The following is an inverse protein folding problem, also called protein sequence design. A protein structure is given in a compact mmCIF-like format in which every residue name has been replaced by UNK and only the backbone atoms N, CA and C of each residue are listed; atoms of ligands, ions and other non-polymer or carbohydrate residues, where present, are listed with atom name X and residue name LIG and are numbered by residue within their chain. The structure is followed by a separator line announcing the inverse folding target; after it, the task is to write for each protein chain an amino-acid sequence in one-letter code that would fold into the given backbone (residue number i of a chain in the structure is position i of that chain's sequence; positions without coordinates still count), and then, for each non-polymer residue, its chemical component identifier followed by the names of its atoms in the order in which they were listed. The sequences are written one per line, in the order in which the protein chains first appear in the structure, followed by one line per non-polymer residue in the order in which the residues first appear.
data_IF_672502390717
#
_entry.id   IF_672502390717
#
_cell.length_a   1.000
_cell.length_b   1.000
_cell.length_c   1.000
_cell.angle_alpha   90.00
_cell.angle_beta   90.00
_cell.angle_gamma   90.00
#
_symmetry.space_group_name_H-M   'P 1'
#
loop_
_entity.id
_entity.type
_entity.pdbx_description
1 polymer ?
#
# COMPACT_ATOMS: atom_id res chain seq x y z
N UNK A 1 29.09 -15.43 -38.05
CA UNK A 1 28.39 -13.60 -37.12
C UNK A 1 29.33 -13.30 -35.89
N UNK A 2 30.04 -13.04 -35.73
CA UNK A 2 30.93 -12.10 -35.08
C UNK A 2 29.67 -10.45 -34.08
N UNK A 3 28.54 -10.88 -32.78
CA UNK A 3 28.25 -9.68 -32.48
C UNK A 3 29.62 -9.58 -31.63
N UNK A 4 29.74 -7.80 -32.39
CA UNK A 4 30.98 -6.81 -31.61
C UNK A 4 29.91 -6.30 -30.15
N UNK A 5 30.54 -6.73 -29.09
CA UNK A 5 30.44 -6.60 -27.91
C UNK A 5 30.71 -4.99 -27.54
N UNK A 6 29.27 -3.92 -28.02
CA UNK A 6 30.09 -2.89 -27.85
C UNK A 6 30.44 -2.34 -26.21
N UNK A 7 31.28 -2.28 -26.04
CA UNK A 7 32.09 -1.62 -24.92
C UNK A 7 31.62 -0.62 -24.68
N UNK A 8 30.78 -0.54 -23.14
CA UNK A 8 29.85 0.38 -22.71
C UNK A 8 31.34 1.33 -21.90
N UNK A 9 31.54 2.73 -22.53
CA UNK A 9 32.05 3.70 -21.97
C UNK A 9 32.06 3.51 -19.82
N UNK A 10 33.10 3.71 -19.97
CA UNK A 10 33.56 3.74 -18.40
C UNK A 10 32.72 5.00 -17.60
N UNK A 11 32.33 4.49 -16.13
CA UNK A 11 31.34 5.51 -15.70
C UNK A 11 32.67 6.99 -15.30
N UNK A 12 31.93 8.16 -15.34
CA UNK A 12 32.90 9.39 -15.28
C UNK A 12 33.15 9.50 -13.87
N UNK A 13 34.56 10.17 -14.01
CA UNK A 13 35.42 10.24 -13.08
C UNK A 13 34.38 11.27 -11.63
N UNK A 14 34.29 10.79 -10.54
CA UNK A 14 33.71 11.40 -9.38
C UNK A 14 32.05 11.08 -9.40
N UNK A 15 31.55 10.39 -10.18
CA UNK A 15 29.90 9.69 -9.98
C UNK A 15 29.81 8.71 -9.51
N UNK A 16 28.84 8.72 -8.52
CA UNK A 16 28.02 8.09 -7.02
C UNK A 16 27.19 6.81 -7.69
N UNK A 17 27.31 5.72 -7.27
CA UNK A 17 26.42 3.84 -7.56
C UNK A 17 25.18 4.31 -7.18
N UNK A 18 24.07 4.55 -8.47
CA UNK A 18 22.62 4.91 -8.45
C UNK A 18 22.23 3.79 -7.34
N UNK A 19 22.67 2.59 -6.76
CA UNK A 19 22.21 1.32 -5.58
C UNK A 19 22.55 2.01 -4.39
N UNK A 20 24.31 2.34 -4.27
CA UNK A 20 24.89 2.43 -3.43
C UNK A 20 25.58 4.12 -3.42
N UNK A 21 25.04 5.28 -3.03
CA UNK A 21 25.10 6.55 -3.23
C UNK A 21 26.63 6.86 -2.55
N UNK A 22 27.00 6.28 -1.34
CA UNK A 22 28.32 6.40 -0.25
C UNK A 22 29.41 5.52 -1.21
N UNK A 23 29.48 4.75 -2.40
CA UNK A 23 30.61 4.12 -3.24
C UNK A 23 30.76 5.08 -4.30
N UNK A 24 31.92 4.63 -5.18
CA UNK A 24 32.07 5.72 -6.10
C UNK A 24 31.84 4.72 -7.02
N UNK A 25 31.34 5.18 -8.49
CA UNK A 25 30.71 3.88 -9.80
C UNK A 25 31.98 4.01 -10.46
N UNK A 26 32.39 2.34 -10.90
CA UNK A 26 33.16 1.85 -11.82
C UNK A 26 32.73 1.72 -13.02
N UNK A 27 31.25 1.51 -13.43
CA UNK A 27 30.94 0.68 -14.41
C UNK A 27 29.32 1.36 -14.68
N UNK A 28 28.60 1.78 -15.96
CA UNK A 28 27.30 1.65 -16.00
C UNK A 28 26.60 0.45 -16.35
N UNK A 29 25.42 0.49 -15.73
CA UNK A 29 23.98 -0.64 -16.23
C UNK A 29 23.71 -1.12 -17.47
N UNK A 30 24.01 -1.43 -18.39
CA UNK A 30 23.68 -2.20 -20.08
C UNK A 30 22.26 -2.11 -20.17
N UNK A 31 21.57 -2.41 -18.90
CA UNK A 31 19.70 -2.34 -19.27
C UNK A 31 19.53 -0.39 -18.68
N UNK A 32 19.96 0.24 -18.15
CA UNK A 32 19.57 1.68 -18.02
C UNK A 32 20.30 2.72 -18.10
N UNK A 33 21.87 2.35 -18.12
CA UNK A 33 22.78 3.41 -18.10
C UNK A 33 23.10 3.91 -16.89
N UNK A 34 22.73 3.61 -16.05
CA UNK A 34 22.99 4.18 -14.70
C UNK A 34 24.50 3.84 -14.10
N UNK A 35 25.10 4.92 -13.20
CA UNK A 35 25.90 4.40 -13.08
C UNK A 35 26.11 3.14 -11.35
N UNK A 36 26.98 2.16 -11.68
CA UNK A 36 27.34 0.97 -10.54
C UNK A 36 28.22 0.81 -10.09
N UNK A 37 28.97 0.38 -8.81
CA UNK A 37 29.98 0.26 -8.13
C UNK A 37 30.02 -1.12 -8.13
N UNK A 38 31.31 -1.43 -8.26
CA UNK A 38 32.25 -3.00 -8.57
C UNK A 38 31.41 -4.05 -7.25
N UNK A 39 30.49 -3.61 -6.28
CA UNK A 39 29.72 -4.93 -5.79
C UNK A 39 28.46 -4.80 -6.26
N UNK A 40 28.18 -3.66 -6.90
CA UNK A 40 26.61 -3.89 -7.77
C UNK A 40 26.78 -4.77 -9.21
N UNK A 41 27.74 -4.45 -9.73
CA UNK A 41 28.18 -5.06 -10.62
C UNK A 41 28.66 -6.64 -10.76
N UNK A 42 28.91 -7.01 -9.43
CA UNK A 42 29.56 -8.17 -9.32
C UNK A 42 27.81 -8.85 -8.91
N UNK A 43 27.05 -8.64 -8.12
CA UNK A 43 25.78 -8.84 -7.85
C UNK A 43 24.81 -9.28 -9.37
N UNK A 44 25.03 -8.65 -9.67
CA UNK A 44 24.24 -8.38 -11.18
C UNK A 44 24.35 -9.50 -12.27
N UNK A 45 24.31 -10.87 -11.87
CA UNK A 45 24.65 -12.23 -12.82
C UNK A 45 23.97 -12.00 -14.21
N UNK A 46 23.00 -11.36 -14.23
CA UNK A 46 21.56 -11.46 -15.05
C UNK A 46 22.01 -9.39 -16.02
N UNK A 47 23.12 -8.97 -15.66
CA UNK A 47 23.47 -7.92 -16.67
C UNK A 47 22.64 -6.61 -16.28
N UNK A 48 21.40 -6.89 -15.73
CA UNK A 48 20.86 -5.29 -15.00
C UNK A 48 21.11 -4.62 -13.40
N UNK A 49 21.37 -3.79 -13.47
CA UNK A 49 21.61 -2.93 -11.43
C UNK A 49 20.01 -3.77 -10.96
N UNK A 50 19.99 -3.51 -9.58
CA UNK A 50 19.21 -3.82 -8.96
C UNK A 50 17.42 -3.36 -8.93
N UNK A 51 18.12 -1.92 -9.37
CA UNK A 51 16.75 -1.55 -9.98
C UNK A 51 15.96 -2.10 -11.31
N UNK A 52 16.45 -2.11 -12.04
CA UNK A 52 16.18 -3.02 -12.75
C UNK A 52 16.08 -4.58 -12.94
N UNK A 53 16.51 -5.34 -12.10
CA UNK A 53 16.15 -6.31 -11.73
C UNK A 53 14.49 -6.44 -10.86
N UNK A 54 14.22 -5.25 -9.88
CA UNK A 54 13.23 -5.21 -8.93
C UNK A 54 11.92 -4.59 -10.28
N UNK A 55 12.28 -3.91 -11.98
CA UNK A 55 10.98 -3.80 -12.55
C UNK A 55 10.75 -4.90 -13.15
N UNK A 56 11.92 -6.31 -13.31
CA UNK A 56 11.51 -7.25 -14.40
C UNK A 56 10.66 -8.22 -13.52
N UNK A 57 11.44 -8.47 -11.91
CA UNK A 57 9.86 -9.01 -10.84
C UNK A 57 8.77 -8.73 -11.04
N UNK A 58 8.89 -7.23 -11.32
CA UNK A 58 7.27 -6.84 -11.58
C UNK A 58 6.48 -7.15 -12.28
N UNK A 59 6.25 -7.45 -13.93
CA UNK A 59 5.87 -7.99 -14.91
C UNK A 59 5.04 -9.11 -14.66
N UNK A 60 5.40 -10.36 -13.97
CA UNK A 60 3.94 -11.40 -13.89
C UNK A 60 2.90 -10.90 -12.99
N UNK A 61 1.99 -10.81 -14.23
CA UNK A 61 0.33 -10.00 -13.79
C UNK A 61 -0.29 -11.71 -13.32
N UNK A 62 -0.40 -11.29 -11.97
CA UNK A 62 -0.81 -12.74 -11.01
C UNK A 62 -1.67 -13.28 -11.98
N UNK A 63 -1.62 -14.51 -11.87
CA UNK A 63 -2.71 -15.37 -12.63
C UNK A 63 -3.92 -14.86 -11.86
N UNK A 64 -5.50 -15.44 -12.27
CA UNK A 64 -6.65 -14.97 -11.89
C UNK A 64 -7.03 -15.60 -10.76
N UNK A 65 -6.41 -16.94 -10.20
CA UNK A 65 -6.54 -17.86 -9.15
C UNK A 65 -5.70 -16.91 -7.44
N UNK A 66 -4.54 -16.14 -8.33
CA UNK A 66 -3.68 -15.58 -6.95
C UNK A 66 -4.31 -14.53 -6.76
N UNK A 67 -4.80 -13.73 -8.26
CA UNK A 67 -5.47 -12.43 -7.67
C UNK A 67 -6.96 -12.63 -6.59
N UNK A 68 -7.56 -13.93 -6.97
CA UNK A 68 -8.57 -13.88 -5.92
C UNK A 68 -8.19 -14.84 -4.70
N UNK A 69 -6.69 -15.52 -4.56
CA UNK A 69 -6.20 -15.66 -3.10
C UNK A 69 -5.96 -14.73 -2.33
N UNK A 70 -5.47 -13.38 -2.96
CA UNK A 70 -5.03 -12.21 -2.55
C UNK A 70 -6.29 -11.42 -1.93
N UNK A 71 -7.67 -11.65 -2.49
CA UNK A 71 -8.73 -10.99 -2.24
C UNK A 71 -9.28 -11.78 -0.92
N UNK A 72 -9.45 -13.32 -0.81
CA UNK A 72 -9.75 -13.76 0.23
C UNK A 72 -8.88 -13.53 1.40
N UNK A 73 -7.71 -14.17 1.47
CA UNK A 73 -6.99 -13.58 2.61
C UNK A 73 -7.17 -12.23 3.41
N UNK A 74 -7.66 -11.31 2.23
CA UNK A 74 -7.49 -9.31 2.95
C UNK A 74 -8.83 -9.43 3.00
N UNK A 75 -10.34 -10.20 2.78
CA UNK A 75 -11.43 -10.14 3.21
C UNK A 75 -11.14 -10.68 4.81
N UNK A 76 -10.59 -12.45 4.92
CA UNK A 76 -10.73 -12.98 6.28
C UNK A 76 -10.05 -12.04 7.37
N UNK A 77 -9.13 -11.62 7.01
CA UNK A 77 -8.17 -10.27 7.87
C UNK A 77 -8.91 -9.19 8.25
N UNK A 78 -10.03 -8.77 6.79
CA UNK A 78 -10.96 -7.35 7.46
C UNK A 78 -12.09 -7.93 8.36
N UNK A 79 -13.27 -9.39 8.05
CA UNK A 79 -13.38 -9.85 8.53
C UNK A 79 -13.28 -9.81 10.10
N UNK A 80 -12.23 -10.68 10.90
CA UNK A 80 -11.67 -10.65 12.01
C UNK A 80 -11.53 -9.41 12.82
N UNK A 81 -10.79 -8.78 12.08
CA UNK A 81 -10.40 -7.49 12.77
C UNK A 81 -12.04 -6.71 12.82
N UNK A 82 -12.79 -6.64 12.53
CA UNK A 82 -14.01 -6.20 12.30
C UNK A 82 -14.83 -6.30 13.45
N UNK A 83 -14.54 -7.83 13.59
CA UNK A 83 -15.56 -8.76 14.59
C UNK A 83 -15.04 -8.58 15.96
N UNK A 84 -13.45 -8.67 16.36
CA UNK A 84 -12.66 -7.85 17.48
C UNK A 84 -13.23 -6.42 17.81
N UNK A 85 -13.18 -5.47 16.83
CA UNK A 85 -13.39 -3.97 16.34
C UNK A 85 -14.75 -3.93 17.03
N UNK A 86 -15.67 -4.95 16.84
CA UNK A 86 -17.24 -4.21 17.39
C UNK A 86 -17.15 -5.41 18.50
N UNK A 87 -16.69 -5.94 19.42
CA UNK A 87 -16.27 -5.85 20.35
C UNK A 87 -16.21 -5.25 21.33
N UNK A 88 -14.73 -4.67 20.74
CA UNK A 88 -14.32 -3.13 21.69
C UNK A 88 -15.49 -1.93 21.79
N UNK A 89 -16.15 -1.77 20.36
CA UNK A 89 -16.75 -0.74 20.53
C UNK A 89 -18.20 -1.22 21.56
N UNK A 90 -18.65 -2.26 21.71
CA UNK A 90 -19.59 -2.46 22.61
C UNK A 90 -19.81 -1.57 23.99
N UNK A 91 -18.05 -2.05 24.45
CA UNK A 91 -17.76 -1.50 25.53
C UNK A 91 -17.88 0.14 25.81
N UNK A 92 -17.96 0.97 24.95
CA UNK A 92 -18.24 2.30 24.81
C UNK A 92 -19.17 2.72 23.70
N UNK A 93 -19.75 2.37 24.07
CA UNK A 93 -21.22 3.10 23.15
C UNK A 93 -21.84 3.77 24.24
N UNK A 94 -22.02 4.10 25.26
CA UNK A 94 -22.18 4.60 26.14
C UNK A 94 -21.22 6.25 26.09
N UNK A 95 -20.28 6.41 25.58
CA UNK A 95 -19.32 7.45 26.07
C UNK A 95 -19.28 8.43 24.49
N UNK A 96 -19.73 9.55 24.94
CA UNK A 96 -20.23 10.47 23.51
C UNK A 96 -19.08 10.56 22.26
N UNK A 97 -17.76 10.77 23.26
CA UNK A 97 -17.06 10.79 21.97
C UNK A 97 -16.13 9.03 21.80
N UNK A 98 -16.38 8.15 22.07
CA UNK A 98 -15.95 6.77 22.24
C UNK A 98 -17.16 6.28 20.58
N UNK A 99 -18.03 7.06 21.01
CA UNK A 99 -19.60 6.88 20.13
C UNK A 99 -19.05 6.95 18.12
N UNK A 100 -18.23 7.86 18.14
CA UNK A 100 -17.48 7.96 16.81
C UNK A 100 -15.72 7.84 16.76
N UNK A 101 -14.82 7.98 17.78
CA UNK A 101 -13.55 7.49 17.79
C UNK A 101 -13.35 6.14 17.50
N UNK A 102 -14.02 5.30 18.34
CA UNK A 102 -13.99 3.71 18.44
C UNK A 102 -14.26 3.48 16.85
N UNK A 103 -15.68 3.30 16.59
CA UNK A 103 -15.80 2.97 14.87
C UNK A 103 -14.83 3.62 13.75
N UNK A 104 -14.40 4.52 13.96
CA UNK A 104 -12.96 5.01 13.07
C UNK A 104 -11.93 4.45 13.40
N UNK A 105 -11.35 4.07 14.50
CA UNK A 105 -10.64 3.36 14.22
C UNK A 105 -10.61 1.93 14.28
N UNK A 106 -11.70 1.43 14.30
CA UNK A 106 -12.13 0.04 13.74
C UNK A 106 -11.62 -0.19 12.15
N UNK A 107 -12.61 0.91 11.38
CA UNK A 107 -12.36 1.66 10.03
C UNK A 107 -11.14 0.93 9.30
N UNK A 108 -10.36 2.05 10.36
CA UNK A 108 -8.62 2.29 9.99
C UNK A 108 -7.77 0.53 9.76
N UNK A 109 -7.85 0.07 10.99
CA UNK A 109 -7.42 -0.88 11.43
C UNK A 109 -8.19 -2.12 10.94
N UNK A 110 -9.38 -2.45 10.04
CA UNK A 110 -9.86 -3.29 9.21
C UNK A 110 -9.25 -3.23 7.87
N UNK A 111 -8.73 -1.68 7.65
CA UNK A 111 -8.40 -1.56 6.20
C UNK A 111 -7.20 -1.80 5.60
N UNK A 112 -6.01 -1.48 7.46
CA UNK A 112 -4.97 -1.73 7.64
C UNK A 112 -4.45 -3.25 7.33
N UNK A 113 -5.29 -3.61 8.20
CA UNK A 113 -5.49 -5.46 8.46
C UNK A 113 -5.54 -5.98 6.30
N UNK A 114 -6.69 -5.85 6.05
CA UNK A 114 -7.13 -5.97 4.59
C UNK A 114 -6.19 -5.42 3.39
N UNK A 115 -5.31 -4.63 3.63
CA UNK A 115 -4.45 -4.20 2.57
C UNK A 115 -2.75 -4.97 2.57
N UNK A 116 -2.95 -5.03 4.60
CA UNK A 116 -1.87 -5.73 4.41
C UNK A 116 -1.17 -6.95 4.34
N UNK A 117 -2.48 -7.68 4.58
CA UNK A 117 -2.35 -9.16 4.37
C UNK A 117 -2.46 -9.50 2.61
N UNK A 118 -3.44 -8.93 1.76
CA UNK A 118 -3.97 -9.13 0.59
C UNK A 118 -2.53 -8.93 -0.39
N UNK A 119 -1.61 -7.96 -0.08
CA UNK A 119 -0.23 -7.63 -0.27
C UNK A 119 -0.56 -6.53 -1.75
N UNK A 120 -1.75 -6.12 -1.94
CA UNK A 120 -2.39 -5.47 -3.06
C UNK A 120 -1.24 -4.23 -3.42
N UNK A 121 -1.76 -3.54 -4.44
CA UNK A 121 -1.37 -1.98 -4.83
C UNK A 121 -2.31 -0.92 -4.04
N UNK A 122 -1.97 0.08 -3.74
CA UNK A 122 -2.98 1.30 -2.91
C UNK A 122 -3.53 1.87 -4.21
N UNK A 123 -3.62 1.38 -5.01
CA UNK A 123 -4.30 2.04 -6.24
C UNK A 123 -4.58 1.33 -7.60
N UNK A 124 -5.96 2.09 -7.86
CA UNK A 124 -6.00 0.67 -9.19
C UNK A 124 -7.63 -0.10 -8.66
N UNK A 125 -8.13 -0.59 -9.69
CA UNK A 125 -8.99 -1.02 -9.40
C UNK A 125 -9.13 -2.63 -8.36
N UNK A 126 -7.98 -3.21 -8.30
CA UNK A 126 -7.69 -4.10 -6.95
C UNK A 126 -7.60 -3.76 -5.79
N UNK A 127 -7.46 -2.21 -5.50
CA UNK A 127 -7.10 -1.54 -4.64
C UNK A 127 -9.15 -1.41 -4.42
N UNK A 128 -9.68 -0.88 -4.93
CA UNK A 128 -10.91 -0.34 -5.02
C UNK A 128 -11.83 -0.91 -4.05
N UNK A 129 -11.77 -2.60 -4.59
CA UNK A 129 -12.15 -4.11 -3.86
C UNK A 129 -11.95 -4.23 -2.60
N UNK A 130 -10.50 -4.20 -2.56
CA UNK A 130 -10.64 -4.05 -0.92
C UNK A 130 -10.89 -3.55 -0.22
N UNK A 131 -11.01 -2.01 -0.94
CA UNK A 131 -11.41 -1.03 0.18
C UNK A 131 -12.70 -1.09 0.29
N UNK A 132 -13.73 -1.51 -0.17
CA UNK A 132 -15.35 -1.75 -0.70
C UNK A 132 -15.87 -3.22 0.50
N UNK A 133 -15.06 -3.94 0.78
CA UNK A 133 -14.78 -5.48 1.24
C UNK A 133 -14.36 -4.60 2.69
N UNK A 134 -13.03 -4.15 2.91
CA UNK A 134 -13.15 -3.57 4.30
C UNK A 134 -14.12 -2.62 5.33
N UNK A 135 -14.49 -1.63 3.86
CA UNK A 135 -15.77 -0.76 4.35
C UNK A 135 -16.98 -1.60 4.95
N UNK A 136 -17.44 -2.69 3.48
CA UNK A 136 -18.79 -3.72 4.41
C UNK A 136 -17.93 -3.95 6.03
N UNK A 137 -16.91 -4.83 5.86
CA UNK A 137 -16.69 -5.42 7.07
C UNK A 137 -16.40 -4.47 8.59
N UNK A 138 -16.00 -3.10 8.32
CA UNK A 138 -16.35 -2.40 9.10
C UNK A 138 -17.24 -2.16 9.93
N UNK A 139 -18.22 -1.87 8.69
CA UNK A 139 -20.12 -1.28 9.21
C UNK A 139 -20.52 -2.32 9.53
N UNK A 140 -20.38 -3.95 9.25
CA UNK A 140 -20.82 -5.04 9.65
C UNK A 140 -19.74 -4.99 11.13
N UNK A 141 -18.66 -5.07 11.33
CA UNK A 141 -18.55 -5.00 12.99
C UNK A 141 -18.63 -4.40 14.06
N UNK A 142 -19.29 -2.60 13.39
CA UNK A 142 -19.91 -1.73 13.84
C UNK A 142 -21.21 -1.94 14.70
N UNK A 143 -22.02 -2.01 13.76
CA UNK A 143 -23.53 -2.87 13.49
C UNK A 143 -23.52 -4.30 14.91
N UNK A 144 -22.36 -5.29 14.82
CA UNK A 144 -22.23 -6.04 16.11
C UNK A 144 -22.08 -5.86 17.41
N UNK A 145 -21.42 -4.78 17.49
CA UNK A 145 -21.03 -4.26 18.71
C UNK A 145 -22.56 -3.41 19.24
N UNK A 146 -23.73 -2.52 18.63
CA UNK A 146 -24.56 -2.89 18.60
C UNK A 146 -25.70 -3.53 19.19
N UNK A 147 -25.31 -4.66 18.42
CA UNK A 147 -26.31 -6.02 18.82
C UNK A 147 -25.99 -6.58 19.75
N UNK A 148 -24.37 -6.32 20.06
CA UNK A 148 -23.87 -7.02 21.81
C UNK A 148 -24.11 -6.36 22.55
N UNK A 149 -24.66 -4.79 22.91
CA UNK A 149 -25.06 -4.09 23.79
C UNK A 149 -26.69 -4.27 23.47
N UNK A 150 -27.30 -4.80 22.98
CA UNK A 150 -28.72 -4.76 22.99
C UNK A 150 -29.43 -4.03 22.51
N UNK A 151 -28.81 -2.87 21.88
CA UNK A 151 -29.54 -1.42 21.78
C UNK A 151 -30.15 -1.70 20.31
N UNK A 152 -31.09 -0.81 20.60
CA UNK A 152 -32.38 -1.23 19.28
C UNK A 152 -32.00 -0.28 18.49
N UNK A 153 -30.83 0.48 18.32
CA UNK A 153 -30.86 1.67 17.63
C UNK A 153 -29.87 1.60 16.81
N UNK A 154 -30.04 -0.06 16.29
CA UNK A 154 -28.70 -0.55 14.99
C UNK A 154 -29.43 0.30 13.73
N UNK A 155 -30.85 0.61 13.04
CA UNK A 155 -30.92 1.06 12.18
C UNK A 155 -31.70 2.38 12.44
N UNK A 156 -31.83 2.79 13.86
CA UNK A 156 -32.14 4.48 13.83
C UNK A 156 -31.29 5.30 13.27
N UNK A 157 -32.06 6.79 12.68
CA UNK A 157 -31.46 7.54 12.69
C UNK A 157 -29.89 8.25 13.63
N UNK A 158 -30.28 8.09 14.35
CA UNK A 158 -29.23 8.17 15.41
C UNK A 158 -27.35 7.15 14.92
N UNK A 159 -27.81 6.33 14.33
CA UNK A 159 -26.83 5.54 14.14
C UNK A 159 -26.43 5.54 13.28
N UNK A 160 -26.52 6.29 12.27
CA UNK A 160 -25.86 6.66 10.74
C UNK A 160 -24.57 7.66 11.32
N UNK A 161 -24.21 8.10 12.09
CA UNK A 161 -23.23 8.58 12.33
C UNK A 161 -22.00 7.67 12.80
N UNK A 162 -21.71 7.00 13.40
CA UNK A 162 -20.84 5.66 13.63
C UNK A 162 -20.32 4.89 12.57
N UNK A 163 -21.44 4.45 11.82
CA UNK A 163 -20.85 3.75 10.09
C UNK A 163 -20.17 4.81 9.46
N UNK A 164 -20.52 6.20 9.28
CA UNK A 164 -19.93 6.92 8.72
C UNK A 164 -18.58 6.77 9.00
N UNK A 165 -18.66 7.17 10.52
CA UNK A 165 -17.03 7.25 11.08
C UNK A 165 -16.01 6.38 10.40
N UNK A 166 -16.69 4.83 10.71
CA UNK A 166 -16.05 3.70 10.29
C UNK A 166 -15.19 3.73 8.64
N UNK A 167 -16.18 4.48 7.82
CA UNK A 167 -16.16 4.07 6.41
C UNK A 167 -14.87 4.94 6.22
N UNK A 168 -15.01 6.32 7.26
CA UNK A 168 -14.30 7.26 7.00
C UNK A 168 -13.40 7.25 7.47
N UNK A 169 -12.67 5.99 8.66
CA UNK A 169 -11.41 5.38 8.69
C UNK A 169 -10.73 4.43 7.56
N UNK A 170 -11.71 3.54 7.00
CA UNK A 170 -10.93 2.95 6.30
C UNK A 170 -10.55 4.01 4.71
N UNK A 171 -11.46 5.16 4.28
CA UNK A 171 -11.05 5.82 3.46
C UNK A 171 -9.89 6.72 3.03
N UNK A 172 -9.71 6.69 4.66
CA UNK A 172 -8.44 7.72 5.23
C UNK A 172 -7.33 7.07 4.82
N UNK A 173 -7.55 5.80 5.73
CA UNK A 173 -5.92 4.85 6.12
C UNK A 173 -5.72 4.40 4.28
N UNK A 174 -6.96 4.22 3.53
CA UNK A 174 -6.71 3.76 2.07
C UNK A 174 -6.68 4.68 0.84
N UNK A 175 -6.26 6.40 0.95
CA UNK A 175 -6.10 6.99 0.27
C UNK A 175 -4.52 7.07 -0.04
N UNK A 176 -4.13 7.27 -1.28
CA UNK A 176 -3.05 7.31 -1.69
C UNK A 176 -2.57 9.04 -1.07
N UNK A 177 -0.83 8.77 -0.82
CA UNK A 177 -0.34 10.15 -0.58
C UNK A 177 -0.36 11.36 -1.26
N UNK A 178 -1.14 12.48 -1.26
CA UNK A 178 -1.00 13.21 -2.45
C UNK A 178 0.72 13.52 -3.06
N UNK A 179 0.69 13.47 -4.30
CA UNK A 179 1.95 13.58 -4.77
C UNK A 179 2.37 15.01 -4.79
N UNK A 180 1.70 16.16 -4.41
CA UNK A 180 1.70 17.47 -4.37
C UNK A 180 3.35 18.19 -4.58
N UNK A 181 4.05 17.68 -3.84
CA UNK A 181 5.48 17.91 -3.44
C UNK A 181 6.44 17.95 -4.74
N UNK A 182 6.20 17.09 -5.88
CA UNK A 182 7.25 16.67 -6.90
C UNK A 182 7.06 17.40 -8.21
N UNK A 183 6.46 18.23 -8.60
CA UNK A 183 6.07 19.20 -9.32
C UNK A 183 6.57 20.78 -9.16
N UNK A 184 6.68 21.13 -7.63
CA UNK A 184 7.60 22.08 -7.15
C UNK A 184 9.12 22.02 -7.49
N UNK A 185 9.57 21.25 -7.50
CA UNK A 185 11.02 20.81 -7.41
C UNK A 185 11.63 20.88 -9.05
N UNK A 186 10.80 20.15 -9.96
CA UNK A 186 10.96 20.56 -11.20
C UNK A 186 11.16 21.58 -12.36
N UNK A 187 9.91 22.40 -11.48
CA UNK A 187 9.98 24.03 -11.98
C UNK A 187 11.21 24.67 -11.34
N UNK A 188 11.75 24.03 -10.50
CA UNK A 188 12.50 24.85 -9.55
C UNK A 188 13.98 24.69 -10.64
N UNK A 189 14.32 23.62 -11.19
CA UNK A 189 15.42 23.05 -11.99
C UNK A 189 15.21 23.61 -13.22
N UNK A 190 14.22 24.33 -14.07
CA UNK A 190 13.92 24.48 -15.48
C UNK A 190 14.22 25.94 -15.60
N UNK A 191 14.33 26.81 -14.74
CA UNK A 191 14.40 28.03 -15.06
C UNK A 191 15.63 28.84 -14.89
N UNK A 192 16.55 28.42 -15.09
CA UNK A 192 18.27 28.43 -14.57
C UNK A 192 18.83 28.19 -16.36
#
# INVERSE_FOLDING_TARGET
MTSSAASTPPAADGTRCAVHPVRRAVDRCPVCNRPRCAADAQEATGGGCAVCQRRDTGTEQPSGVALVERYVRGALAAYAVALLGGVVAAQYVGAAVFAYLTPFVVGVLTAAAAQGVAGLPKTGSPAALIRLLAGGYAVLGVAFGFVLERSAEVLGAASVPPYVAAVLGVVLWTLPPSSRRQKSDVKAWSAE
#
